data_IF_190245095167
#
_entry.id   IF_190245095167
#
_cell.length_a   1.000
_cell.length_b   1.000
_cell.length_c   1.000
_cell.angle_alpha   90.00
_cell.angle_beta   90.00
_cell.angle_gamma   90.00
#
_symmetry.space_group_name_H-M   'P 1'
#
loop_
_entity.id
_entity.type
_entity.pdbx_description
1 polymer ?
#
# COMPACT_ATOMS: atom_id res chain seq x y z
N UNK A 1 5.74 -7.93 8.92
CA UNK A 1 6.18 -6.41 9.16
C UNK A 1 6.48 -6.94 10.84
N UNK A 2 7.28 -7.52 11.11
CA UNK A 2 7.42 -7.92 12.55
C UNK A 2 8.65 -8.43 12.68
N UNK A 3 9.97 -8.46 11.55
CA UNK A 3 11.01 -8.98 11.63
C UNK A 3 12.11 -7.54 10.98
N UNK A 4 13.07 -7.71 11.66
CA UNK A 4 14.10 -6.50 11.16
C UNK A 4 14.61 -7.24 9.32
N UNK A 5 14.37 -8.42 9.33
CA UNK A 5 14.71 -9.54 7.96
C UNK A 5 13.86 -8.70 7.06
N UNK A 6 11.95 -8.31 7.45
CA UNK A 6 11.13 -7.73 6.35
C UNK A 6 11.82 -6.52 5.83
N UNK A 7 12.06 -5.79 7.12
CA UNK A 7 12.09 -4.51 6.89
C UNK A 7 13.52 -3.98 5.93
N UNK A 8 14.27 -4.95 5.96
CA UNK A 8 15.65 -5.10 5.17
C UNK A 8 15.33 -4.97 3.81
N UNK A 9 14.26 -5.67 3.19
CA UNK A 9 13.86 -6.09 2.02
C UNK A 9 13.21 -5.31 1.56
N UNK A 10 12.33 -4.82 2.21
CA UNK A 10 11.54 -3.94 2.21
C UNK A 10 12.13 -2.29 1.38
N UNK A 11 13.14 -2.09 2.30
CA UNK A 11 14.32 -0.72 1.68
C UNK A 11 14.66 -1.26 0.93
N UNK A 12 15.55 -2.87 0.36
CA UNK A 12 16.35 -3.26 -0.54
C UNK A 12 15.63 -2.58 -1.86
N UNK A 13 14.48 -3.37 -1.90
CA UNK A 13 13.16 -3.21 -3.28
C UNK A 13 13.19 -1.77 -3.31
N UNK A 14 12.77 -0.92 -2.22
CA UNK A 14 12.63 0.33 -2.42
C UNK A 14 13.55 1.17 -3.26
N UNK A 15 14.89 0.80 -3.10
CA UNK A 15 16.24 1.35 -3.58
C UNK A 15 16.08 1.27 -4.76
N UNK A 16 15.52 -0.43 -5.17
CA UNK A 16 15.80 -0.35 -6.67
C UNK A 16 14.81 -0.05 -7.34
N UNK A 17 13.48 0.17 -7.06
CA UNK A 17 12.33 0.66 -7.87
C UNK A 17 12.69 1.86 -8.21
N UNK A 18 13.37 2.86 -7.27
CA UNK A 18 13.55 4.39 -7.62
C UNK A 18 14.32 4.27 -8.22
N UNK A 19 15.79 3.96 -8.70
CA UNK A 19 16.82 3.77 -9.27
C UNK A 19 16.33 2.76 -10.80
N UNK A 20 15.07 2.50 -10.79
CA UNK A 20 14.75 1.80 -12.27
C UNK A 20 13.79 2.74 -12.56
N UNK A 21 13.02 4.02 -11.65
CA UNK A 21 11.89 4.77 -11.90
C UNK A 21 10.98 4.01 -12.15
N UNK A 22 10.59 2.80 -11.11
CA UNK A 22 9.16 2.29 -11.08
C UNK A 22 8.23 2.39 -9.85
N UNK A 23 7.26 2.76 -10.32
CA UNK A 23 5.96 2.80 -9.63
C UNK A 23 6.28 1.36 -8.50
N UNK A 24 5.83 1.68 -6.81
CA UNK A 24 5.34 0.29 -5.95
C UNK A 24 4.74 0.49 -5.63
N UNK A 25 3.57 -0.71 -5.23
CA UNK A 25 2.67 -1.34 -4.92
C UNK A 25 2.96 -2.22 -3.76
N UNK A 26 2.79 -1.77 -2.24
CA UNK A 26 2.96 -2.41 -1.30
C UNK A 26 1.64 -3.20 -1.04
N UNK A 27 1.39 -4.58 -1.05
CA UNK A 27 0.07 -5.39 -1.34
C UNK A 27 0.10 -6.38 -0.07
N UNK A 28 -1.07 -6.89 0.60
CA UNK A 28 -1.48 -6.88 1.77
C UNK A 28 -1.09 -6.39 3.01
N UNK A 29 -1.31 -5.32 2.85
CA UNK A 29 -1.87 -4.43 4.03
C UNK A 29 -3.02 -4.28 4.92
N UNK A 30 -2.99 -5.49 5.58
CA UNK A 30 -4.09 -5.35 7.18
C UNK A 30 -4.57 -4.68 8.36
N UNK A 31 -3.58 -3.50 8.61
CA UNK A 31 -3.34 -2.80 9.55
C UNK A 31 -2.87 -1.46 9.38
N UNK A 32 -3.47 -0.44 10.13
CA UNK A 32 -3.11 0.70 10.21
C UNK A 32 -1.67 1.24 10.77
N UNK A 33 -0.79 0.11 11.36
CA UNK A 33 0.79 0.08 11.48
C UNK A 33 1.23 -0.18 10.79
N UNK A 34 0.95 -1.44 9.90
CA UNK A 34 1.47 -1.62 8.59
C UNK A 34 1.62 -0.15 7.74
N UNK A 35 0.50 0.59 7.64
CA UNK A 35 0.47 1.11 6.34
C UNK A 35 1.24 2.55 6.49
N UNK A 36 1.50 2.72 8.13
CA UNK A 36 2.08 4.21 8.54
C UNK A 36 3.13 3.51 8.20
N UNK A 37 4.19 2.39 8.89
CA UNK A 37 5.13 1.96 8.55
C UNK A 37 5.50 2.21 6.95
N UNK A 38 4.87 1.86 5.74
CA UNK A 38 5.31 1.76 4.82
C UNK A 38 5.26 3.31 4.25
N UNK A 39 4.31 4.12 4.71
CA UNK A 39 4.24 5.25 3.86
C UNK A 39 5.47 6.58 4.61
N UNK A 40 5.86 5.67 5.87
CA UNK A 40 6.86 6.55 6.52
C UNK A 40 8.57 6.22 5.22
N UNK A 41 8.45 4.97 4.71
CA UNK A 41 9.77 4.84 3.58
C UNK A 41 9.07 5.20 2.29
N UNK A 42 8.35 6.08 2.67
CA UNK A 42 7.74 6.44 0.94
C UNK A 42 7.36 5.66 0.25
N UNK A 43 6.59 4.56 0.32
CA UNK A 43 5.83 3.76 -0.50
C UNK A 43 4.68 4.11 -0.18
N UNK A 44 4.07 5.32 -1.69
CA UNK A 44 2.91 5.58 -2.01
C UNK A 44 1.51 4.65 -2.22
N UNK A 45 1.70 3.81 -2.75
CA UNK A 45 0.75 2.56 -3.28
C UNK A 45 0.65 2.02 -2.32
N UNK A 46 -0.42 1.58 -1.77
CA UNK A 46 -0.94 0.51 -0.93
C UNK A 46 -1.82 -0.44 -1.16
N UNK A 47 -2.05 -1.34 -0.72
CA UNK A 47 -3.12 -2.24 -0.97
C UNK A 47 -3.44 -3.73 -0.32
N UNK A 48 -5.03 -3.53 0.57
CA UNK A 48 -5.58 -4.58 1.14
C UNK A 48 -6.22 -4.45 2.15
N UNK A 49 -6.91 -5.30 2.98
CA UNK A 49 -8.21 -5.26 3.75
C UNK A 49 -7.75 -4.28 4.76
N UNK A 50 -6.78 -3.68 4.86
CA UNK A 50 -7.10 -2.22 5.77
C UNK A 50 -7.75 -1.01 4.89
N UNK A 51 -8.00 -1.35 3.56
CA UNK A 51 -8.36 0.16 3.25
C UNK A 51 -9.80 -0.33 2.21
N UNK A 52 -9.88 -1.85 2.03
CA UNK A 52 -11.13 -2.73 1.03
C UNK A 52 -10.74 -3.92 1.03
N UNK A 53 -11.82 -4.64 1.39
CA UNK A 53 -11.95 -6.54 0.61
C UNK A 53 -12.20 -6.22 -0.82
N UNK A 54 -11.79 -7.18 -1.52
CA UNK A 54 -12.17 -7.43 -3.00
C UNK A 54 -13.58 -6.93 -2.95
N UNK A 55 -13.91 -6.32 -3.85
CA UNK A 55 -15.27 -6.35 -4.51
C UNK A 55 -15.99 -6.33 -5.54
N UNK A 56 -16.92 -7.35 -5.49
CA UNK A 56 -17.64 -7.23 -7.08
C UNK A 56 -18.06 -5.72 -7.85
N UNK A 57 -18.14 -6.42 -8.97
CA UNK A 57 -17.72 -5.03 -10.39
C UNK A 57 -18.61 -3.98 -9.80
N UNK A 58 -19.94 -4.62 -9.59
CA UNK A 58 -20.84 -3.89 -9.24
C UNK A 58 -21.01 -2.88 -8.25
N UNK A 59 -19.85 -2.91 -8.10
CA UNK A 59 -20.11 -2.06 -6.51
C UNK A 59 -18.99 -1.13 -6.11
N UNK A 60 -18.09 -1.52 -6.86
CA UNK A 60 -16.59 -0.19 -7.71
C UNK A 60 -17.58 1.39 -7.41
N UNK A 61 -18.10 1.24 -8.12
CA UNK A 61 -18.52 3.17 -8.59
C UNK A 61 -18.82 3.77 -7.28
N UNK A 62 -19.74 2.86 -6.60
CA UNK A 62 -19.94 3.00 -5.18
C UNK A 62 -18.98 3.46 -4.43
N UNK A 63 -18.60 2.25 -4.09
CA UNK A 63 -16.79 2.51 -3.17
C UNK A 63 -16.14 4.02 -3.37
N UNK A 64 -15.83 3.86 -4.98
CA UNK A 64 -15.00 4.98 -5.18
C UNK A 64 -15.43 6.61 -4.69
N UNK A 65 -16.93 6.68 -5.14
CA UNK A 65 -17.73 7.85 -5.02
C UNK A 65 -17.80 8.18 -3.36
N UNK A 66 -18.07 6.94 -2.36
CA UNK A 66 -17.62 7.25 -0.82
C UNK A 66 -16.78 7.38 -0.22
N UNK A 67 -15.18 7.23 -0.71
CA UNK A 67 -13.93 7.16 -0.62
C UNK A 67 -12.82 7.88 -1.45
N UNK A 68 -13.55 8.87 -2.22
CA UNK A 68 -12.38 9.46 -2.99
C UNK A 68 -12.54 10.65 -2.00
N UNK A 69 -10.80 10.84 -2.33
CA UNK A 69 -10.47 12.01 -1.62
C UNK A 69 -11.07 13.41 -1.74
N UNK A 70 -11.56 14.14 -0.62
CA UNK A 70 -12.12 15.28 -0.36
C UNK A 70 -11.23 16.24 -0.84
N UNK A 71 -11.22 17.26 -2.09
CA UNK A 71 -10.39 18.26 -2.03
C UNK A 71 -10.91 19.34 -1.37
#
# INVERSE_FOLDING_TARGET
MQDTTDMAIIETVKHMTVKLNYDVVAQGVETKEQANKLSALDIEMLQGSHFSRPLASGLVKEYLLENSPKI
#
